data_IF_978270470763
#
_entry.id   IF_978270470763
#
_cell.length_a   1.000
_cell.length_b   1.000
_cell.length_c   1.000
_cell.angle_alpha   90.00
_cell.angle_beta   90.00
_cell.angle_gamma   90.00
#
_symmetry.space_group_name_H-M   'P 1'
#
loop_
_entity.id
_entity.type
_entity.pdbx_description
1 polymer ?
#
# COMPACT_ATOMS: atom_id res chain seq x y z
N UNK A 1 83.07 -20.56 2.64
CA UNK A 1 83.18 -22.56 2.65
C UNK A 1 81.92 -23.17 2.57
N UNK A 2 81.71 -23.92 1.21
CA UNK A 2 80.43 -24.45 0.85
C UNK A 2 79.07 -24.11 0.05
N UNK A 3 79.02 -23.64 -0.74
CA UNK A 3 78.18 -24.26 -2.25
C UNK A 3 76.70 -25.30 -1.65
N UNK A 4 75.58 -24.53 -2.41
CA UNK A 4 75.30 -25.09 -3.64
C UNK A 4 74.23 -26.70 -3.22
N UNK A 5 72.93 -26.24 -3.96
CA UNK A 5 72.46 -25.95 -4.98
C UNK A 5 71.05 -26.64 -4.76
N UNK A 6 69.89 -26.52 -6.16
CA UNK A 6 69.01 -27.46 -6.41
C UNK A 6 67.70 -26.73 -6.03
N UNK A 7 66.23 -25.85 -6.33
CA UNK A 7 65.73 -25.97 -7.39
C UNK A 7 64.64 -27.17 -8.09
N UNK A 8 63.55 -26.98 -8.03
CA UNK A 8 62.67 -27.22 -8.73
C UNK A 8 61.45 -26.58 -9.00
N UNK A 9 60.54 -26.29 -9.75
CA UNK A 9 59.02 -25.65 -10.00
C UNK A 9 58.09 -26.83 -9.74
N UNK A 10 57.08 -26.52 -9.40
CA UNK A 10 55.59 -26.80 -9.96
C UNK A 10 54.61 -25.81 -10.07
N UNK A 11 54.15 -25.16 -11.22
CA UNK A 11 52.97 -25.04 -11.46
C UNK A 11 51.73 -26.16 -11.11
N UNK A 12 50.45 -25.59 -10.71
CA UNK A 12 49.31 -26.07 -10.53
C UNK A 12 48.63 -24.82 -10.62
N UNK A 13 48.18 -24.24 -12.10
CA UNK A 13 46.40 -24.10 -12.25
C UNK A 13 46.04 -24.69 -11.76
N UNK A 14 44.83 -24.51 -11.17
CA UNK A 14 43.42 -25.13 -11.03
C UNK A 14 42.25 -23.52 -11.27
N UNK A 15 41.96 -23.58 -12.54
CA UNK A 15 40.47 -23.23 -12.85
C UNK A 15 39.67 -23.77 -11.51
N UNK A 16 38.79 -22.68 -11.30
CA UNK A 16 37.24 -23.16 -10.75
C UNK A 16 36.82 -21.56 -10.55
N UNK A 17 36.14 -21.92 -12.31
CA UNK A 17 34.96 -20.92 -12.50
C UNK A 17 33.88 -21.06 -12.08
N UNK A 18 33.44 -20.13 -10.28
CA UNK A 18 32.00 -20.40 -9.73
C UNK A 18 31.86 -19.18 -10.81
N UNK A 19 30.64 -19.50 -11.99
CA UNK A 19 29.48 -18.80 -12.64
C UNK A 19 28.73 -18.34 -11.10
N UNK A 20 28.81 -17.39 -10.99
CA UNK A 20 27.51 -16.86 -9.81
C UNK A 20 26.26 -17.17 -10.80
N UNK A 21 25.03 -18.02 -10.73
CA UNK A 21 23.69 -17.51 -11.50
C UNK A 21 23.09 -16.40 -10.97
N UNK A 22 22.68 -15.57 -11.54
CA UNK A 22 21.61 -14.74 -11.80
C UNK A 22 21.71 -13.23 -10.38
N UNK A 23 22.53 -12.17 -10.80
CA UNK A 23 22.32 -10.79 -10.52
C UNK A 23 20.65 -10.04 -11.16
N UNK A 24 19.98 -10.79 -9.82
CA UNK A 24 18.98 -9.93 -9.62
C UNK A 24 19.03 -8.73 -9.68
N UNK A 25 19.38 -7.68 -10.90
CA UNK A 25 19.30 -6.85 -10.54
C UNK A 25 17.60 -5.77 -10.15
N UNK A 26 17.70 -5.53 -8.90
CA UNK A 26 16.81 -4.59 -7.99
C UNK A 26 16.41 -3.42 -8.93
N UNK A 27 15.22 -3.53 -9.82
CA UNK A 27 15.01 -2.60 -10.43
C UNK A 27 14.72 -1.42 -9.12
N UNK A 28 15.14 -0.29 -9.89
CA UNK A 28 15.31 1.35 -9.47
C UNK A 28 14.05 1.50 -9.08
N UNK A 29 13.55 1.56 -8.36
CA UNK A 29 11.74 2.17 -8.14
C UNK A 29 11.67 3.91 -8.88
N UNK A 30 11.00 3.69 -9.86
CA UNK A 30 11.33 4.84 -10.40
C UNK A 30 9.97 5.33 -10.57
N UNK A 31 9.83 6.58 -10.17
CA UNK A 31 8.49 7.33 -9.78
C UNK A 31 8.62 8.36 -10.77
N UNK A 32 7.39 8.15 -11.67
CA UNK A 32 6.38 8.87 -12.82
C UNK A 32 5.65 9.88 -12.02
N UNK A 33 5.35 10.99 -12.56
CA UNK A 33 4.30 11.84 -12.32
C UNK A 33 3.77 12.57 -13.84
N UNK A 34 2.31 11.98 -13.86
CA UNK A 34 1.34 12.62 -14.99
C UNK A 34 0.38 13.20 -14.47
N UNK A 35 -0.42 14.17 -15.08
CA UNK A 35 -1.45 15.06 -14.96
C UNK A 35 -2.88 13.41 -15.00
N UNK A 36 -3.64 14.07 -14.30
CA UNK A 36 -4.78 12.96 -14.33
C UNK A 36 -5.05 12.58 -15.85
N UNK A 37 -5.87 13.16 -16.68
CA UNK A 37 -6.45 13.02 -17.69
C UNK A 37 -5.03 12.17 -19.12
N UNK A 38 -3.73 12.27 -18.53
CA UNK A 38 -2.84 11.88 -19.29
C UNK A 38 -2.48 10.00 -18.53
N UNK A 39 -2.76 10.49 -17.54
CA UNK A 39 -2.81 8.89 -16.89
C UNK A 39 -4.66 8.38 -17.02
N UNK A 40 -5.83 8.83 -17.42
CA UNK A 40 -6.42 8.25 -17.99
C UNK A 40 -6.79 7.90 -19.69
N UNK A 41 -5.94 8.68 -20.46
CA UNK A 41 -5.43 8.45 -21.44
C UNK A 41 -4.73 7.18 -21.85
N UNK A 42 -3.41 7.43 -21.18
CA UNK A 42 -2.32 5.85 -20.97
C UNK A 42 -3.31 4.51 -20.47
N UNK A 43 -4.26 4.63 -19.39
CA UNK A 43 -4.95 3.45 -19.05
C UNK A 43 -5.74 3.06 -20.22
N UNK A 44 -6.73 4.16 -20.77
CA UNK A 44 -7.81 4.13 -21.80
C UNK A 44 -7.37 3.06 -23.03
N UNK A 45 -6.11 3.94 -23.35
CA UNK A 45 -5.06 2.78 -24.68
C UNK A 45 -4.73 2.20 -24.19
N UNK A 46 -4.68 1.22 -23.14
CA UNK A 46 -3.63 0.14 -22.83
C UNK A 46 -4.77 -1.21 -22.45
N UNK A 47 -6.73 -0.93 -21.99
CA UNK A 47 -7.64 -1.85 -21.81
C UNK A 47 -8.06 -1.38 -23.29
N UNK A 48 -7.69 -0.72 -24.39
CA UNK A 48 -8.74 -0.71 -25.62
C UNK A 48 -9.83 -0.60 -25.80
N UNK A 49 -10.04 0.65 -24.83
CA UNK A 49 -11.03 1.66 -24.88
C UNK A 49 -10.73 2.93 -25.88
N UNK A 50 -11.99 3.30 -26.85
CA UNK A 50 -11.58 4.23 -27.56
C UNK A 50 -11.98 5.54 -26.58
N UNK A 51 -11.26 6.29 -26.31
CA UNK A 51 -11.36 7.65 -25.23
C UNK A 51 -10.62 8.72 -26.33
N UNK A 52 -11.03 9.39 -26.78
CA UNK A 52 -9.83 10.97 -27.65
C UNK A 52 -9.55 11.20 -26.75
N UNK A 53 -7.60 10.98 -26.69
CA UNK A 53 -7.03 11.71 -26.12
C UNK A 53 -6.87 13.30 -26.09
N UNK A 54 -6.90 13.88 -24.53
CA UNK A 54 -7.03 15.27 -24.18
C UNK A 54 -5.72 15.98 -25.12
N UNK A 55 -5.32 17.42 -25.34
CA UNK A 55 -4.56 17.63 -26.37
C UNK A 55 -3.15 17.83 -25.30
N UNK A 56 -2.04 17.26 -25.71
CA UNK A 56 -0.69 17.18 -25.18
C UNK A 56 -0.52 15.82 -24.25
N UNK A 57 -1.38 15.25 -23.32
CA UNK A 57 -1.65 13.92 -23.04
C UNK A 57 -0.75 12.87 -23.49
N UNK A 58 -0.54 12.89 -24.63
CA UNK A 58 0.51 11.78 -25.15
C UNK A 58 1.91 12.07 -24.88
N UNK A 59 1.73 13.59 -24.99
CA UNK A 59 3.47 14.22 -25.41
C UNK A 59 4.05 14.04 -23.55
N UNK A 60 2.99 14.27 -22.60
CA UNK A 60 3.15 14.03 -21.19
C UNK A 60 3.66 12.88 -20.89
N UNK A 61 2.89 11.83 -21.65
CA UNK A 61 3.11 10.15 -21.38
C UNK A 61 4.64 10.02 -21.46
N UNK A 62 5.05 10.99 -22.97
CA UNK A 62 6.65 10.10 -23.74
C UNK A 62 7.50 11.31 -22.39
N UNK A 63 7.46 12.55 -22.39
CA UNK A 63 8.09 12.88 -20.72
C UNK A 63 8.14 12.39 -19.67
N UNK A 64 6.99 11.73 -19.39
CA UNK A 64 6.88 10.45 -18.27
C UNK A 64 7.47 9.28 -18.72
N UNK A 65 8.63 8.69 -20.10
CA UNK A 65 8.59 7.66 -20.32
C UNK A 65 7.78 6.52 -20.27
N UNK A 66 6.27 6.65 -20.05
CA UNK A 66 5.46 5.78 -20.69
C UNK A 66 5.25 5.39 -21.91
N UNK A 67 5.28 6.24 -22.96
CA UNK A 67 4.91 6.50 -24.08
C UNK A 67 5.85 6.58 -24.95
N UNK A 68 5.92 6.38 -26.62
CA UNK A 68 6.95 6.55 -27.53
C UNK A 68 6.07 7.03 -28.69
N UNK A 69 5.78 7.66 -29.32
CA UNK A 69 5.49 7.69 -31.00
C UNK A 69 3.85 8.26 -30.86
N UNK A 70 3.37 8.16 -29.58
CA UNK A 70 1.96 8.67 -29.59
C UNK A 70 1.68 7.24 -29.02
N UNK A 71 2.44 6.00 -28.81
CA UNK A 71 2.02 4.19 -28.05
C UNK A 71 2.63 4.48 -27.23
N UNK A 72 1.26 3.70 -26.09
CA UNK A 72 2.13 2.96 -24.65
C UNK A 72 3.56 2.13 -24.96
N UNK A 73 4.71 2.10 -24.46
CA UNK A 73 5.54 1.58 -24.25
C UNK A 73 5.30 0.13 -24.10
N UNK A 74 5.52 -0.75 -24.65
CA UNK A 74 5.07 -2.17 -24.45
C UNK A 74 4.79 -2.99 -22.80
N UNK A 75 6.16 -2.11 -22.19
CA UNK A 75 6.06 -2.53 -20.51
C UNK A 75 4.78 -2.20 -19.77
N UNK A 76 4.38 -0.65 -20.05
CA UNK A 76 3.48 -0.21 -19.40
C UNK A 76 2.20 -0.51 -19.64
N UNK A 77 1.67 -0.43 -20.98
CA UNK A 77 0.53 -1.03 -21.94
C UNK A 77 0.63 -2.69 -21.03
N UNK A 78 1.30 -3.44 -21.13
CA UNK A 78 0.76 -4.43 -20.53
C UNK A 78 -0.01 -4.53 -18.77
N UNK A 79 1.24 -3.62 -18.13
CA UNK A 79 0.77 -3.51 -16.62
C UNK A 79 -0.30 -3.02 -16.49
N UNK A 80 -0.57 -1.49 -17.79
CA UNK A 80 -1.57 -0.53 -17.21
C UNK A 80 -3.38 -1.87 -17.65
N UNK A 81 -2.67 -2.70 -18.70
CA UNK A 81 -3.85 -3.37 -19.37
C UNK A 81 -4.64 -4.53 -17.88
N UNK A 82 -3.16 -5.04 -17.47
CA UNK A 82 -3.82 -6.12 -16.75
C UNK A 82 -4.15 -5.32 -15.34
N UNK A 83 -4.01 -4.12 -14.80
CA UNK A 83 -3.96 -3.62 -13.07
C UNK A 83 -5.53 -4.11 -12.95
N UNK A 84 -6.29 -3.41 -13.81
CA UNK A 84 -7.78 -3.20 -12.90
C UNK A 84 -8.29 -4.39 -13.16
N UNK A 85 -7.43 -6.03 -13.69
CA UNK A 85 -8.28 -7.13 -13.13
C UNK A 85 -6.77 -8.08 -12.26
N UNK A 86 -5.92 -6.83 -11.64
CA UNK A 86 -4.54 -7.57 -10.68
C UNK A 86 -5.65 -8.88 -9.74
N UNK A 87 -4.72 -9.76 -9.66
CA UNK A 87 -5.22 -11.34 -8.30
C UNK A 87 -5.27 -10.08 -7.16
N UNK A 88 -4.78 -9.59 -6.59
CA UNK A 88 -4.80 -8.76 -5.85
C UNK A 88 -4.57 -7.14 -5.68
N UNK A 89 -5.36 -6.65 -4.71
CA UNK A 89 -5.87 -5.56 -5.12
C UNK A 89 -5.47 -4.66 -3.50
N UNK A 90 -4.86 -3.90 -3.25
CA UNK A 90 -4.78 -3.12 -2.17
C UNK A 90 -4.86 -1.65 -2.07
N UNK A 91 -5.56 -0.87 -1.09
CA UNK A 91 -6.23 0.57 -1.12
C UNK A 91 -5.25 0.59 -0.49
N UNK A 92 -4.28 2.11 0.13
CA UNK A 92 -3.88 2.34 1.29
C UNK A 92 -4.48 4.15 1.05
N UNK A 93 -4.78 4.63 2.17
CA UNK A 93 -5.02 5.59 2.42
C UNK A 93 -4.84 6.34 3.68
N UNK A 94 -3.91 7.07 3.43
CA UNK A 94 -3.00 7.76 4.47
C UNK A 94 -3.46 9.75 5.05
N UNK A 95 -3.69 9.47 6.01
CA UNK A 95 -3.76 11.13 6.36
C UNK A 95 -2.70 11.86 7.23
N UNK A 96 -2.28 12.97 6.92
CA UNK A 96 -1.68 13.99 8.01
C UNK A 96 -2.10 15.22 8.03
N UNK A 97 -2.68 15.93 9.05
CA UNK A 97 -3.80 17.00 9.10
C UNK A 97 -4.65 17.17 7.83
N UNK A 98 -4.47 17.85 7.03
CA UNK A 98 -5.81 18.24 6.17
C UNK A 98 -5.24 17.46 4.49
N UNK A 99 -4.63 16.99 4.67
CA UNK A 99 -3.52 15.90 3.53
C UNK A 99 -4.07 14.46 3.28
N UNK A 100 -4.89 13.88 2.18
CA UNK A 100 -4.36 12.24 2.40
C UNK A 100 -3.89 11.88 1.51
N UNK A 101 -2.94 11.02 1.10
CA UNK A 101 -2.71 10.16 0.07
C UNK A 101 -3.39 8.86 -0.20
N UNK A 102 -3.72 8.70 -0.94
CA UNK A 102 -4.96 7.69 -1.72
C UNK A 102 -3.91 7.11 -3.01
N UNK A 103 -3.54 5.88 -2.29
CA UNK A 103 -3.16 4.86 -3.26
C UNK A 103 -3.27 3.56 -3.39
N UNK A 104 -3.72 3.62 -4.54
CA UNK A 104 -4.12 2.19 -5.56
C UNK A 104 -3.05 1.21 -5.71
N UNK A 105 -3.11 0.01 -5.34
CA UNK A 105 -1.73 -1.21 -5.69
C UNK A 105 -2.83 -2.46 -6.12
N UNK A 106 -2.00 -2.32 -7.52
CA UNK A 106 -2.52 -3.89 -8.12
C UNK A 106 -1.11 -4.74 -8.10
N UNK A 107 -1.14 -5.59 -7.98
CA UNK A 107 -0.51 -6.56 -7.29
C UNK A 107 -0.39 -7.60 -8.86
N UNK A 108 0.27 -7.60 -9.63
CA UNK A 108 0.21 -8.30 -10.92
C UNK A 108 1.52 -9.87 -10.65
N UNK A 109 1.57 -10.65 -11.41
CA UNK A 109 2.45 -11.71 -10.90
C UNK A 109 4.15 -10.87 -12.25
N UNK A 110 4.77 -11.09 -10.85
CA UNK A 110 6.27 -10.47 -10.91
C UNK A 110 6.39 -8.80 -10.94
N UNK A 111 5.19 -8.00 -10.89
CA UNK A 111 5.14 -6.74 -10.16
C UNK A 111 3.96 -5.88 -9.92
N UNK A 112 4.21 -4.75 -9.12
CA UNK A 112 3.28 -4.10 -8.12
C UNK A 112 3.10 -2.62 -9.01
N UNK A 113 2.09 -2.42 -9.48
CA UNK A 113 1.72 -1.29 -9.64
C UNK A 113 0.88 -0.07 -8.83
N UNK A 114 1.50 0.92 -8.37
CA UNK A 114 1.38 1.82 -7.52
C UNK A 114 0.79 2.66 -8.14
N UNK A 115 -0.81 3.82 -7.90
CA UNK A 115 -0.88 4.79 -8.30
C UNK A 115 -0.97 5.42 -7.02
N UNK A 116 -0.70 6.49 -6.82
CA UNK A 116 -0.56 7.61 -5.70
C UNK A 116 -1.59 8.91 -6.00
N UNK A 117 -2.84 9.51 -5.56
CA UNK A 117 -3.30 10.88 -6.21
C UNK A 117 -3.02 11.46 -4.35
N UNK A 118 -2.68 12.57 -4.62
CA UNK A 118 -3.14 13.59 -2.92
C UNK A 118 -4.36 14.04 -3.02
N UNK A 119 -4.54 14.51 -2.33
CA UNK A 119 -6.22 15.02 -1.76
C UNK A 119 -5.88 15.80 -0.78
N UNK A 120 -6.71 17.05 -0.94
CA UNK A 120 -6.37 18.40 0.15
C UNK A 120 -7.93 18.07 1.20
N UNK A 121 -7.79 17.87 1.64
CA UNK A 121 -8.83 17.77 3.07
C UNK A 121 -9.41 19.45 3.34
N UNK A 122 -10.99 19.00 4.08
CA UNK A 122 -11.43 20.03 4.45
C UNK A 122 -11.94 19.39 5.68
N UNK A 123 -11.73 20.09 6.83
CA UNK A 123 -12.47 19.48 8.33
C UNK A 123 -14.19 19.91 7.94
N UNK A 124 -15.06 18.85 8.85
CA UNK A 124 -16.13 18.98 9.15
C UNK A 124 -17.02 18.61 10.53
N UNK A 125 -17.40 19.18 10.55
CA UNK A 125 -17.77 18.63 12.07
C UNK A 125 -18.18 17.08 12.32
N UNK A 126 -18.37 16.48 11.52
CA UNK A 126 -18.70 14.58 11.13
C UNK A 126 -17.10 14.29 10.56
N UNK A 127 -16.07 14.50 10.41
CA UNK A 127 -14.89 14.24 9.74
C UNK A 127 -14.01 14.65 8.56
N UNK A 128 -13.48 14.43 7.65
CA UNK A 128 -12.53 14.87 6.66
C UNK A 128 -13.37 14.88 5.56
N UNK A 129 -13.67 16.00 4.85
CA UNK A 129 -13.89 15.64 3.54
C UNK A 129 -13.43 16.30 2.17
N UNK A 130 -13.15 15.53 0.87
CA UNK A 130 -12.24 16.22 0.09
C UNK A 130 -13.03 17.58 -0.50
N UNK A 131 -11.69 18.49 -0.22
CA UNK A 131 -11.71 20.13 -0.76
C UNK A 131 -10.82 20.17 -1.55
N UNK A 132 -10.52 19.25 -2.77
CA UNK A 132 -9.70 19.08 -3.78
C UNK A 132 -8.89 18.20 -3.94
N UNK A 133 -8.72 17.62 -5.35
CA UNK A 133 -8.01 16.51 -5.92
C UNK A 133 -6.67 17.06 -6.77
N UNK A 134 -5.42 16.78 -5.99
CA UNK A 134 -4.45 17.21 -7.28
C UNK A 134 -4.64 16.54 -8.53
N UNK A 135 -4.33 17.69 -9.76
CA UNK A 135 -4.80 16.70 -11.16
C UNK A 135 -3.58 16.29 -11.75
N UNK A 136 -2.97 15.88 -10.30
CA UNK A 136 -1.56 14.71 -10.90
C UNK A 136 -1.46 13.72 -10.35
N UNK A 137 -1.06 12.51 -10.44
CA UNK A 137 -1.10 11.16 -10.44
C UNK A 137 0.51 10.96 -10.47
N UNK A 138 1.13 9.96 -9.08
CA UNK A 138 2.26 9.55 -8.98
C UNK A 138 2.07 8.20 -9.15
N UNK A 139 2.62 7.22 -10.53
CA UNK A 139 2.98 6.28 -10.48
C UNK A 139 4.12 5.43 -10.38
N UNK A 140 4.14 4.47 -9.65
CA UNK A 140 5.13 3.47 -9.52
C UNK A 140 5.27 1.99 -9.44
N UNK A 141 5.87 1.27 -10.66
CA UNK A 141 6.03 0.45 -10.74
C UNK A 141 7.39 -0.65 -10.08
N UNK A 142 7.18 -1.50 -9.37
CA UNK A 142 8.29 -2.13 -8.66
C UNK A 142 7.63 -3.41 -8.33
N UNK A 143 8.74 -4.38 -7.77
CA UNK A 143 8.97 -5.50 -7.47
C UNK A 143 7.85 -6.51 -6.31
N UNK A 144 7.51 -6.95 -6.53
CA UNK A 144 6.62 -7.37 -5.34
C UNK A 144 6.78 -7.52 -3.76
N UNK A 145 8.32 -7.77 -3.80
CA UNK A 145 9.19 -7.92 -2.84
C UNK A 145 9.15 -6.49 -2.09
N UNK A 146 9.01 -5.39 -2.96
CA UNK A 146 9.62 -3.65 -2.68
C UNK A 146 7.92 -2.95 -2.23
N UNK A 147 6.70 -4.14 -2.07
CA UNK A 147 5.61 -3.60 -1.70
C UNK A 147 5.61 -2.32 -0.80
N UNK A 148 6.18 -3.14 0.58
CA UNK A 148 6.34 -2.51 2.02
C UNK A 148 7.10 -1.03 1.73
N UNK A 149 7.72 -1.25 1.23
CA UNK A 149 9.09 0.33 0.75
C UNK A 149 8.13 0.77 -0.45
N UNK A 150 7.11 0.58 -0.85
CA UNK A 150 6.22 1.92 -1.99
C UNK A 150 5.17 2.44 -0.67
N UNK A 151 4.81 0.87 0.21
CA UNK A 151 3.83 1.60 1.01
C UNK A 151 3.94 2.75 2.01
N UNK A 152 5.41 2.28 2.39
CA UNK A 152 6.06 3.43 3.37
C UNK A 152 6.14 4.73 2.63
N UNK A 153 6.45 4.61 1.77
CA UNK A 153 6.58 5.95 0.70
C UNK A 153 5.27 7.43 0.91
N UNK A 154 3.99 6.36 1.32
CA UNK A 154 2.78 7.16 0.88
C UNK A 154 2.32 7.65 2.24
N UNK A 155 2.72 6.78 3.01
CA UNK A 155 2.03 6.53 4.56
C UNK A 155 3.05 8.37 5.18
N UNK A 156 2.24 8.69 6.50
CA UNK A 156 2.50 10.09 6.84
C UNK A 156 4.23 9.76 7.52
N UNK A 157 5.01 10.79 7.35
CA UNK A 157 6.47 10.40 7.83
C UNK A 157 6.90 10.00 9.68
N UNK A 158 6.38 9.08 9.77
CA UNK A 158 6.49 9.19 11.47
C UNK A 158 6.83 7.41 11.27
N UNK A 159 7.95 7.55 12.37
CA UNK A 159 8.69 6.13 12.00
C UNK A 159 7.29 5.08 12.73
N UNK A 160 6.79 5.05 14.06
CA UNK A 160 5.53 4.43 14.52
C UNK A 160 4.65 3.61 13.12
N UNK A 161 4.66 4.67 12.05
CA UNK A 161 3.33 4.24 10.88
C UNK A 161 4.40 3.63 9.85
N UNK A 162 5.84 3.76 10.07
CA UNK A 162 6.73 3.11 8.98
C UNK A 162 7.99 2.22 9.24
N UNK A 163 7.57 1.74 9.95
CA UNK A 163 8.87 0.67 11.02
C UNK A 163 8.31 -0.62 10.25
N UNK A 164 9.50 -0.97 10.22
CA UNK A 164 9.08 -2.75 9.85
C UNK A 164 8.41 -3.50 10.15
N UNK A 165 8.08 -4.42 9.62
CA UNK A 165 7.00 -5.47 9.90
C UNK A 165 7.24 -6.23 11.58
N UNK A 166 6.05 -5.41 12.15
CA UNK A 166 6.54 -6.28 13.75
C UNK A 166 5.14 -6.70 13.84
N UNK A 167 4.64 -7.60 15.01
CA UNK A 167 3.48 -7.90 15.31
C UNK A 167 3.66 -7.94 16.45
N UNK A 168 2.72 -6.74 17.70
CA UNK A 168 2.68 -6.57 18.87
C UNK A 168 2.07 -7.58 19.79
N UNK A 169 2.77 -8.32 20.38
CA UNK A 169 2.60 -9.56 21.27
C UNK A 169 1.39 -9.40 22.11
N UNK A 170 0.25 -10.01 22.32
CA UNK A 170 -1.02 -9.52 23.20
C UNK A 170 -0.31 -8.96 24.14
N UNK A 171 0.36 -10.41 25.20
CA UNK A 171 0.73 -9.19 26.69
C UNK A 171 1.06 -7.76 26.21
N UNK A 172 1.48 -7.51 25.16
CA UNK A 172 1.88 -6.02 25.25
C UNK A 172 0.82 -5.02 24.67
N UNK A 173 -0.22 -5.68 23.90
CA UNK A 173 -1.68 -5.29 23.29
C UNK A 173 -2.10 -4.42 24.67
N UNK A 174 -2.31 -3.11 25.02
CA UNK A 174 -3.36 -2.01 25.70
C UNK A 174 -4.55 -1.53 24.83
N UNK A 175 -5.81 -2.41 25.79
CA UNK A 175 -6.87 -2.37 25.15
C UNK A 175 -7.55 -0.94 26.01
N UNK A 176 -8.00 0.07 24.95
CA UNK A 176 -8.70 1.22 25.16
C UNK A 176 -10.11 0.88 24.70
N UNK A 177 -10.92 0.52 26.01
CA UNK A 177 -12.34 -0.42 25.72
C UNK A 177 -13.29 1.30 25.43
N UNK A 178 -13.92 1.16 24.03
CA UNK A 178 -14.35 2.40 23.89
C UNK A 178 -16.03 2.42 24.53
N UNK A 179 -16.66 3.60 24.95
CA UNK A 179 -18.06 3.09 25.57
C UNK A 179 -18.71 2.50 24.50
N UNK A 180 -20.24 1.80 25.07
CA UNK A 180 -20.97 1.63 23.53
C UNK A 180 -21.14 1.73 22.46
N UNK A 181 -21.97 3.39 22.92
CA UNK A 181 -22.00 4.45 22.08
C UNK A 181 -21.36 4.71 20.85
N UNK A 182 -19.73 5.01 21.45
CA UNK A 182 -19.07 5.45 20.37
C UNK A 182 -18.51 4.52 19.91
N UNK A 183 -18.17 3.11 20.41
CA UNK A 183 -18.36 1.60 19.65
C UNK A 183 -19.22 1.71 17.94
N UNK A 184 -20.60 1.71 18.74
CA UNK A 184 -21.22 1.75 17.50
C UNK A 184 -21.50 2.79 16.27
N UNK A 185 -20.83 4.08 16.54
CA UNK A 185 -20.67 5.01 15.89
C UNK A 185 -19.40 4.87 14.57
N UNK A 186 -18.04 5.04 15.64
CA UNK A 186 -16.98 4.23 14.84
C UNK A 186 -17.06 2.74 13.81
N UNK A 187 -17.73 2.04 14.30
CA UNK A 187 -18.32 0.94 13.37
C UNK A 187 -18.15 1.49 12.02
N UNK A 188 -19.79 2.28 12.48
CA UNK A 188 -20.13 2.50 11.07
C UNK A 188 -19.63 3.45 10.02
N UNK A 189 -18.53 4.29 10.85
CA UNK A 189 -17.67 5.03 10.11
C UNK A 189 -16.68 4.32 9.20
N UNK A 190 -15.89 3.49 10.06
CA UNK A 190 -14.72 2.06 9.21
C UNK A 190 -14.97 1.64 8.33
N UNK A 191 -16.53 1.21 8.40
CA UNK A 191 -17.78 0.74 7.05
C UNK A 191 -17.49 1.78 5.69
N UNK A 192 -18.07 2.95 6.40
CA UNK A 192 -18.24 3.50 5.08
C UNK A 192 -17.13 5.13 4.90
N UNK A 193 -16.44 5.36 5.74
CA UNK A 193 -15.41 6.55 5.62
C UNK A 193 -13.97 5.88 6.55
N UNK A 194 -13.05 5.34 6.29
CA UNK A 194 -12.28 4.60 7.15
C UNK A 194 -11.23 6.00 7.80
N UNK A 195 -10.84 6.64 6.93
CA UNK A 195 -10.68 7.93 8.32
C UNK A 195 -11.24 9.17 8.38
N UNK A 196 -12.33 9.27 8.49
CA UNK A 196 -13.32 9.71 9.29
C UNK A 196 -12.88 10.22 10.47
N UNK A 197 -13.12 10.98 11.31
CA UNK A 197 -13.22 11.56 12.95
C UNK A 197 -14.43 11.03 13.78
N UNK A 198 -14.36 11.12 14.51
CA UNK A 198 -15.58 10.80 15.65
C UNK A 198 -15.93 12.44 15.77
N UNK A 199 -17.44 12.74 15.64
CA UNK A 199 -17.89 13.98 16.15
C UNK A 199 -17.84 14.50 17.45
N UNK A 200 -17.67 15.69 17.20
CA UNK A 200 -17.42 16.47 18.06
C UNK A 200 -18.07 16.17 19.61
N UNK A 201 -19.32 16.25 19.62
CA UNK A 201 -20.82 16.02 20.47
C UNK A 201 -20.58 14.29 20.85
N UNK A 202 -19.85 13.23 20.36
CA UNK A 202 -20.22 12.20 21.13
C UNK A 202 -18.87 12.04 21.59
N UNK A 203 -17.45 12.93 21.21
CA UNK A 203 -16.22 12.99 22.08
C UNK A 203 -16.57 13.30 23.36
N UNK A 204 -17.17 14.35 23.40
CA UNK A 204 -17.58 15.69 24.53
C UNK A 204 -18.51 14.77 26.15
N UNK A 205 -19.10 13.83 25.08
CA UNK A 205 -20.23 13.43 25.99
C UNK A 205 -19.62 11.64 26.97
N UNK A 206 -18.60 11.49 26.38
CA UNK A 206 -18.33 9.63 26.52
C UNK A 206 -17.26 9.56 26.83
N UNK A 207 -15.96 10.23 27.11
CA UNK A 207 -14.81 9.42 27.10
C UNK A 207 -14.16 10.83 28.04
N UNK A 208 -13.68 10.07 29.36
CA UNK A 208 -12.35 10.52 30.34
C UNK A 208 -11.38 9.84 30.34
N UNK A 209 -10.77 9.27 29.03
CA UNK A 209 -9.65 8.89 28.83
C UNK A 209 -8.98 9.75 27.45
N UNK A 210 -8.18 10.66 28.27
CA UNK A 210 -7.26 11.48 26.65
C UNK A 210 -7.28 10.65 25.78
N UNK A 211 -6.13 9.96 25.76
CA UNK A 211 -5.53 8.74 25.07
C UNK A 211 -6.27 8.59 23.83
N UNK A 212 -7.78 7.72 24.57
CA UNK A 212 -8.56 7.31 23.61
C UNK A 212 -9.71 8.50 23.04
N UNK A 213 -9.75 9.61 23.44
CA UNK A 213 -10.29 10.86 23.35
C UNK A 213 -9.67 11.32 21.80
N UNK A 214 -7.83 11.42 21.78
CA UNK A 214 -7.25 11.24 20.71
C UNK A 214 -7.34 10.80 19.66
N UNK A 215 -7.44 9.21 19.70
CA UNK A 215 -7.45 8.22 18.29
C UNK A 215 -8.79 8.45 18.13
N UNK A 216 -9.96 8.89 18.71
CA UNK A 216 -11.57 9.36 18.36
C UNK A 216 -11.04 10.28 17.35
N UNK A 217 -11.03 11.55 17.84
CA UNK A 217 -10.80 12.43 17.01
C UNK A 217 -9.48 12.52 15.82
N UNK A 218 -9.41 11.51 15.82
CA UNK A 218 -8.72 11.33 14.59
C UNK A 218 -7.24 11.28 14.55
N UNK A 219 -6.23 11.68 15.57
CA UNK A 219 -5.19 11.77 15.92
C UNK A 219 -4.47 12.83 14.98
N UNK A 220 -3.28 13.13 15.32
CA UNK A 220 -2.41 13.77 13.98
C UNK A 220 -2.05 12.88 12.60
N UNK A 221 -2.15 11.75 12.64
CA UNK A 221 -2.21 10.86 11.44
C UNK A 221 -2.66 9.48 11.73
N UNK A 222 -3.22 9.09 10.56
CA UNK A 222 -3.82 8.27 10.20
C UNK A 222 -3.74 7.38 8.66
N UNK A 223 -4.14 6.17 8.77
CA UNK A 223 -3.85 5.30 7.53
C UNK A 223 -4.98 4.29 7.80
N UNK A 224 -5.87 3.87 6.49
CA UNK A 224 -6.61 2.91 6.25
C UNK A 224 -6.14 2.12 5.77
N UNK A 225 -6.14 0.82 5.51
CA UNK A 225 -5.91 -0.44 4.46
C UNK A 225 -6.70 -1.26 4.19
N UNK A 226 -7.23 -1.41 2.80
CA UNK A 226 -8.28 -2.56 2.35
C UNK A 226 -7.20 -3.24 1.29
N UNK A 227 -7.48 -4.64 1.64
CA UNK A 227 -7.06 -6.10 1.12
C UNK A 227 -8.27 -6.76 0.47
N UNK A 228 -8.16 -6.65 -1.06
CA UNK A 228 -8.98 -7.29 -1.67
C UNK A 228 -8.06 -8.57 -2.82
N UNK A 229 -8.83 -9.56 -2.74
CA UNK A 229 -8.52 -11.27 -3.93
C UNK A 229 -9.52 -10.94 -4.89
N UNK A 230 -9.06 -11.00 -5.81
CA UNK A 230 -10.01 -11.33 -7.56
C UNK A 230 -10.10 -13.07 -7.24
N UNK A 231 -11.20 -14.07 -7.04
CA UNK A 231 -11.32 -15.48 -7.35
C UNK A 231 -11.91 -15.25 -8.21
N UNK A 232 -12.16 -14.29 -9.44
CA UNK A 232 -12.58 -14.56 -10.77
C UNK A 232 -12.61 -13.33 -11.61
N UNK A 233 -13.29 -13.96 -13.22
CA UNK A 233 -13.20 -12.41 -13.73
C UNK A 233 -13.69 -11.40 -13.66
N UNK A 234 -15.22 -11.41 -12.53
CA UNK A 234 -16.45 -10.60 -12.00
C UNK A 234 -16.24 -10.53 -10.93
N UNK A 235 -15.53 -11.37 -9.91
CA UNK A 235 -15.42 -11.96 -8.44
C UNK A 235 -14.54 -11.23 -7.84
N UNK A 236 -14.58 -10.22 -6.71
CA UNK A 236 -13.54 -9.81 -6.03
C UNK A 236 -14.44 -9.81 -4.57
N UNK A 237 -13.06 -10.22 -3.70
CA UNK A 237 -13.61 -10.66 -2.25
C UNK A 237 -12.76 -9.82 -1.31
N UNK A 238 -13.17 -8.81 -0.40
CA UNK A 238 -12.79 -8.43 1.18
C UNK A 238 -11.86 -9.52 1.69
N UNK A 239 -10.47 -8.91 1.61
CA UNK A 239 -9.88 -10.30 2.25
C UNK A 239 -9.91 -9.64 4.10
N UNK A 240 -9.66 -8.83 4.24
CA UNK A 240 -9.87 -8.16 5.37
C UNK A 240 -9.26 -6.47 4.73
N UNK A 241 -9.11 -5.62 6.50
CA UNK A 241 -8.97 -4.24 6.24
C UNK A 241 -8.37 -4.00 7.65
N UNK A 242 -7.86 -2.58 7.61
CA UNK A 242 -6.53 -2.41 9.12
C UNK A 242 -7.12 -0.76 9.27
N UNK A 243 -7.13 -0.35 10.02
CA UNK A 243 -7.52 1.34 10.74
C UNK A 243 -6.55 1.93 11.97
N UNK A 244 -5.39 2.50 11.56
CA UNK A 244 -4.40 2.78 12.54
C UNK A 244 -4.65 4.62 12.61
N UNK A 245 -4.15 4.86 13.61
CA UNK A 245 -4.31 6.24 14.25
C UNK A 245 -2.86 6.86 15.30
N UNK A 246 -2.10 7.43 15.23
CA UNK A 246 -1.16 8.08 15.78
C UNK A 246 -1.76 9.12 16.65
N UNK A 247 -1.75 9.13 17.64
CA UNK A 247 -2.24 10.19 18.67
C UNK A 247 -0.65 10.25 19.96
N UNK A 248 -0.06 11.51 20.00
CA UNK A 248 0.96 11.79 20.82
C UNK A 248 1.94 11.06 21.41
N UNK A 249 2.24 10.22 20.12
CA UNK A 249 3.82 9.21 19.91
C UNK A 249 2.74 7.63 19.73
N UNK A 250 1.39 7.64 20.51
CA UNK A 250 0.60 6.56 20.90
C UNK A 250 0.15 5.83 19.26
N UNK A 251 1.01 4.89 18.62
CA UNK A 251 -0.08 3.97 17.70
C UNK A 251 -1.06 3.27 18.33
N UNK A 252 -2.45 3.67 18.18
CA UNK A 252 -3.19 2.89 18.19
C UNK A 252 -3.74 2.33 16.77
N UNK A 253 -4.31 0.84 16.38
CA UNK A 253 -5.01 0.05 15.73
C UNK A 253 -6.19 -0.01 16.51
N UNK A 254 -7.02 0.04 15.22
CA UNK A 254 -8.95 0.21 15.47
C UNK A 254 -9.02 -0.85 15.12
N UNK A 255 -9.77 -1.78 15.51
CA UNK A 255 -10.04 -3.03 15.28
C UNK A 255 -11.92 -3.63 15.22
N UNK A 256 -12.41 -4.03 14.17
CA UNK A 256 -13.96 -4.46 14.26
C UNK A 256 -13.60 -5.99 14.37
N UNK A 257 -13.24 -6.58 15.46
CA UNK A 257 -13.49 -8.61 15.67
C UNK A 257 -14.38 -8.40 16.11
N UNK A 258 -15.04 -9.99 15.68
CA UNK A 258 -16.52 -10.61 16.12
C UNK A 258 -17.79 -9.68 16.62
N UNK A 259 -17.67 -8.24 15.89
CA UNK A 259 -19.04 -7.47 16.09
C UNK A 259 -19.03 -6.33 17.45
N UNK A 260 -17.56 -6.32 17.67
CA UNK A 260 -17.00 -5.45 18.89
C UNK A 260 -16.17 -4.41 18.32
N UNK A 261 -16.10 -3.66 18.41
CA UNK A 261 -15.02 -2.62 17.73
C UNK A 261 -14.04 -2.44 19.43
N UNK A 262 -12.70 -2.50 18.80
CA UNK A 262 -11.83 -2.49 20.21
C UNK A 262 -10.81 -1.18 19.59
N UNK A 263 -10.23 -0.49 20.38
CA UNK A 263 -9.04 0.52 19.80
C UNK A 263 -7.72 -0.19 20.66
N UNK A 264 -6.76 -0.81 19.94
CA UNK A 264 -5.47 -1.17 20.78
C UNK A 264 -4.25 -0.56 20.73
N UNK A 265 -3.56 -0.11 21.99
CA UNK A 265 -2.36 0.41 21.16
C UNK A 265 -1.56 -0.80 20.83
N UNK A 266 -0.80 -0.39 19.88
CA UNK A 266 0.12 -1.17 18.98
C UNK A 266 1.51 -0.40 19.43
N UNK A 267 2.55 -1.91 19.06
CA UNK A 267 3.96 -1.17 18.41
C UNK A 267 4.16 -0.97 17.32
N UNK A 268 5.17 -0.11 16.97
CA UNK A 268 5.95 0.20 15.49
C UNK A 268 6.44 -1.39 14.90
N UNK A 269 5.49 -0.90 13.07
CA UNK A 269 5.27 -1.85 12.63
C UNK A 269 4.47 -3.09 12.54
N UNK A 270 3.17 -2.81 13.02
CA UNK A 270 1.72 -3.18 13.11
C UNK A 270 1.50 -3.08 11.66
N UNK A 271 1.52 -2.04 10.79
CA UNK A 271 0.57 -1.69 10.15
C UNK A 271 1.50 -2.44 8.63
N UNK A 272 2.93 -3.00 8.90
CA UNK A 272 3.55 -3.64 7.85
C UNK A 272 3.20 -4.91 7.67
N UNK A 273 2.79 -5.86 9.39
CA UNK A 273 2.77 -6.71 9.40
C UNK A 273 1.59 -6.65 8.95
N UNK A 274 0.47 -6.35 9.24
CA UNK A 274 -1.18 -6.85 8.72
C UNK A 274 -0.98 -6.67 7.40
N UNK A 275 -0.58 -5.72 6.48
CA UNK A 275 -0.54 -5.25 5.58
C UNK A 275 0.07 -7.05 4.60
N UNK A 276 1.33 -7.44 5.20
CA UNK A 276 1.92 -8.61 4.71
C UNK A 276 0.94 -9.61 5.00
N UNK A 277 0.49 -9.87 6.27
CA UNK A 277 -0.75 -11.24 6.42
C UNK A 277 -1.97 -11.04 5.48
N UNK A 278 -2.37 -9.64 5.53
CA UNK A 278 -3.42 -9.73 4.07
C UNK A 278 -2.68 -10.11 2.90
N UNK A 279 -1.97 -9.63 2.69
CA UNK A 279 -1.48 -9.94 1.20
C UNK A 279 -1.38 -11.32 1.27
N UNK A 280 -0.37 -11.99 1.97
CA UNK A 280 -0.56 -13.22 2.14
C UNK A 280 -1.82 -13.97 2.02
N UNK A 281 -2.04 -14.13 2.55
CA UNK A 281 -4.29 -14.48 2.60
C UNK A 281 -4.69 -14.53 1.66
N UNK A 282 -4.76 -12.76 1.01
CA UNK A 282 -4.93 -12.75 -0.42
C UNK A 282 -4.26 -13.83 -1.52
N UNK A 283 -3.42 -13.71 -1.28
CA UNK A 283 -2.86 -15.10 -2.75
C UNK A 283 -3.47 -15.98 -2.13
N UNK A 284 -3.60 -16.70 -1.44
CA UNK A 284 -3.77 -17.83 -1.05
C UNK A 284 -5.13 -18.63 -1.62
N UNK A 285 -6.39 -17.23 -0.85
CA UNK A 285 -7.69 -17.38 -2.10
C UNK A 285 -7.53 -17.46 -3.20
N UNK A 286 -6.43 -16.80 -3.80
CA UNK A 286 -6.82 -16.74 -5.69
C UNK A 286 -6.01 -17.83 -5.81
N UNK A 287 -4.87 -18.83 -5.16
CA UNK A 287 -4.47 -19.77 -5.78
C UNK A 287 -5.73 -21.13 -5.19
N UNK A 288 -6.29 -21.10 -4.19
CA UNK A 288 -7.76 -21.77 -4.14
C UNK A 288 -8.62 -21.59 -5.40
N UNK A 289 -9.02 -20.53 -5.40
CA UNK A 289 -9.52 -20.27 -6.92
C UNK A 289 -9.63 -20.88 -7.86
N UNK A 290 -8.40 -21.02 -7.92
CA UNK A 290 -7.57 -21.36 -9.40
C UNK A 290 -7.35 -22.89 -9.12
N UNK A 291 -7.07 -23.73 -8.81
CA UNK A 291 -6.70 -24.85 -8.23
C UNK A 291 -8.10 -25.76 -8.16
N UNK A 292 -9.56 -24.82 -7.43
CA UNK A 292 -10.61 -25.45 -7.54
C UNK A 292 -11.67 -25.20 -8.68
N UNK A 293 -11.08 -24.89 -9.59
CA UNK A 293 -11.47 -24.35 -11.38
C UNK A 293 -10.77 -25.32 -12.12
N UNK A 294 -9.71 -26.06 -11.95
CA UNK A 294 -9.46 -26.58 -12.47
C UNK A 294 -9.57 -28.22 -12.35
N UNK A 295 -10.26 -28.19 -10.97
CA UNK A 295 -10.62 -30.23 -10.84
C UNK A 295 -12.01 -30.26 -11.04
N UNK A 296 -13.08 -29.37 -11.51
CA UNK A 296 -14.45 -29.14 -12.40
C UNK A 296 -14.80 -29.59 -13.42
#
# INVERSE_FOLDING_TARGET
>A
MGTSGHGHDHDHDEHDQHEHPGGGGTRSMTIRRVSLPAFETALAAATGQDVPAPEGAWTELERAELASGGTLRPSWARVLAAAPGAPVQVRVVARQDLVSFESDIALLPGIALVRTQRVRLRATAEGYEPAGREGAVELVAVDPEQLWAAVRRVLPPHEALRAAAHVTPLSRERHLAPPRGVAEDLRRRVETDPLGRTPGAVLESAVDDPELSAVLAGGEAQVALTVLARTGADVAVPVGSGHWVLADEHLCAVRTASGTLDVVGVEPGDVAAQLRYLVTGAHALVDEAITGQVGA
#
